data_IF_019226326575
#
_entry.id   IF_019226326575
#
_cell.length_a   1.000
_cell.length_b   1.000
_cell.length_c   1.000
_cell.angle_alpha   90.00
_cell.angle_beta   90.00
_cell.angle_gamma   90.00
#
_symmetry.space_group_name_H-M   'P 1'
#
loop_
_entity.id
_entity.type
_entity.pdbx_description
1 polymer ?
#
# COMPACT_ATOMS: atom_id res chain seq x y z
N UNK A 1 38.14 1.95 14.44
CA UNK A 1 36.83 3.27 15.07
C UNK A 1 35.51 2.84 14.96
N UNK A 2 35.00 2.74 15.80
CA UNK A 2 33.20 2.16 16.24
C UNK A 2 32.54 2.92 14.86
N UNK A 3 33.29 4.10 14.34
CA UNK A 3 31.45 4.30 13.63
C UNK A 3 32.21 4.15 12.06
N UNK A 4 33.23 3.23 11.74
CA UNK A 4 33.65 3.40 11.01
C UNK A 4 32.92 2.91 9.40
N UNK A 5 32.34 2.02 9.98
CA UNK A 5 31.18 1.34 8.63
C UNK A 5 30.11 2.15 8.58
N UNK A 6 29.97 2.91 9.85
CA UNK A 6 28.44 3.83 9.40
C UNK A 6 29.07 4.39 8.52
N UNK A 7 30.07 5.20 8.50
CA UNK A 7 31.09 6.52 7.55
C UNK A 7 30.36 5.75 6.53
N UNK A 8 31.26 4.46 5.96
CA UNK A 8 31.41 4.31 5.10
C UNK A 8 30.16 3.79 4.16
N UNK A 9 28.94 3.45 5.05
CA UNK A 9 27.48 3.76 4.32
C UNK A 9 27.18 4.76 4.23
N UNK A 10 27.57 5.92 4.69
CA UNK A 10 26.93 7.64 5.33
C UNK A 10 25.55 7.38 5.83
N UNK A 11 25.61 6.63 6.61
CA UNK A 11 24.43 6.68 8.03
C UNK A 11 24.47 7.56 9.00
N UNK A 12 25.47 8.27 8.49
CA UNK A 12 24.99 9.56 9.74
C UNK A 12 25.26 11.41 9.02
N UNK A 13 24.23 11.36 9.54
CA UNK A 13 24.21 13.44 9.37
C UNK A 13 23.44 13.65 10.46
N UNK A 14 24.07 15.37 10.96
CA UNK A 14 24.11 16.28 11.39
C UNK A 14 24.40 15.50 12.75
N UNK A 15 25.42 14.50 13.14
CA UNK A 15 25.08 13.58 14.35
C UNK A 15 24.88 13.08 14.75
N UNK A 16 23.56 12.36 13.95
CA UNK A 16 22.81 11.53 14.30
C UNK A 16 22.97 10.62 13.41
N UNK A 17 21.80 8.98 13.34
CA UNK A 17 22.09 8.17 12.48
C UNK A 17 20.64 8.44 11.46
N UNK A 18 20.82 7.76 10.39
CA UNK A 18 20.09 8.17 9.28
C UNK A 18 19.88 6.88 8.09
N UNK A 19 18.55 6.74 7.76
CA UNK A 19 18.28 5.90 7.17
C UNK A 19 17.93 6.26 5.14
N UNK A 20 17.52 5.31 5.05
CA UNK A 20 16.84 5.36 3.83
C UNK A 20 14.94 5.48 3.94
N UNK A 21 14.67 6.65 2.90
CA UNK A 21 13.49 6.65 3.26
C UNK A 21 12.57 5.37 3.21
N UNK A 22 11.62 5.43 4.16
CA UNK A 22 10.55 3.76 4.16
C UNK A 22 9.06 4.49 4.94
N UNK A 23 8.66 5.33 3.49
CA UNK A 23 7.66 6.11 4.21
C UNK A 23 7.80 6.57 5.19
N UNK A 24 7.11 6.82 6.09
CA UNK A 24 7.34 7.96 7.38
C UNK A 24 8.24 6.89 8.33
N UNK A 25 8.94 5.98 7.91
CA UNK A 25 9.82 5.62 9.14
C UNK A 25 11.55 5.57 8.04
N UNK A 26 12.76 5.33 8.61
CA UNK A 26 14.06 4.96 7.77
C UNK A 26 14.52 3.67 8.26
N UNK A 27 14.77 3.15 6.62
CA UNK A 27 15.79 1.98 6.49
C UNK A 27 16.97 2.17 6.72
N UNK A 28 17.59 2.04 8.13
CA UNK A 28 18.86 1.08 8.26
C UNK A 28 19.83 0.40 8.01
N UNK A 29 20.64 -0.06 6.94
CA UNK A 29 21.18 -1.28 6.82
C UNK A 29 22.49 -0.70 7.86
N UNK A 30 22.39 -1.38 8.74
CA UNK A 30 23.57 -0.97 9.47
C UNK A 30 24.87 -2.04 9.46
N UNK A 31 24.84 -3.62 8.96
CA UNK A 31 25.42 -4.60 8.60
C UNK A 31 26.46 -5.13 10.06
N UNK A 32 27.72 -4.85 10.06
CA UNK A 32 28.26 -5.21 11.48
C UNK A 32 28.48 -4.60 12.33
N UNK A 33 27.74 -3.22 12.68
CA UNK A 33 27.88 -2.84 13.56
C UNK A 33 26.74 -2.84 15.09
N UNK A 34 27.41 -2.61 16.07
CA UNK A 34 26.58 -3.11 17.48
C UNK A 34 25.77 -2.26 17.78
N UNK A 35 24.72 -2.34 18.93
CA UNK A 35 23.83 -1.67 19.47
C UNK A 35 24.29 -0.37 20.09
N UNK A 36 25.87 -0.58 20.94
CA UNK A 36 26.75 0.03 21.16
C UNK A 36 26.98 1.42 20.38
N UNK A 37 27.04 1.19 19.47
CA UNK A 37 27.67 2.01 18.81
C UNK A 37 26.44 3.01 18.18
N UNK A 38 25.26 2.10 17.56
CA UNK A 38 24.19 2.69 17.32
C UNK A 38 24.00 4.37 17.89
N UNK A 39 23.93 3.55 19.45
CA UNK A 39 23.64 4.68 20.64
C UNK A 39 24.48 5.77 20.70
N UNK A 40 25.80 5.83 20.61
CA UNK A 40 26.91 6.62 20.22
C UNK A 40 26.83 7.77 19.20
N UNK A 41 25.40 7.32 18.10
CA UNK A 41 25.66 8.15 17.25
C UNK A 41 23.70 9.06 17.15
N UNK A 42 23.43 8.73 18.36
CA UNK A 42 21.99 9.41 18.56
C UNK A 42 20.69 8.79 18.63
N UNK A 43 20.95 6.98 18.22
CA UNK A 43 19.65 6.09 18.29
C UNK A 43 19.68 6.23 19.93
N UNK A 44 17.81 6.38 19.66
CA UNK A 44 17.25 6.37 21.50
C UNK A 44 16.82 5.12 20.97
N UNK A 45 16.89 4.23 22.29
CA UNK A 45 16.14 2.85 22.64
C UNK A 45 16.21 3.10 23.74
N UNK A 46 15.13 1.90 24.10
CA UNK A 46 15.15 1.38 25.32
C UNK A 46 15.78 0.46 26.13
N UNK A 47 17.36 0.55 25.69
CA UNK A 47 17.64 -0.94 25.96
C UNK A 47 17.59 -1.34 27.31
N UNK A 48 17.56 -2.81 27.09
CA UNK A 48 17.44 -3.79 28.19
C UNK A 48 18.89 -3.98 29.18
N UNK A 49 18.71 -3.85 29.75
CA UNK A 49 20.21 -4.45 30.91
C UNK A 49 20.43 -5.73 30.89
N UNK A 50 19.13 -6.69 30.68
CA UNK A 50 19.12 -8.15 30.15
C UNK A 50 18.36 -8.59 29.42
N UNK A 51 18.27 -9.74 28.79
CA UNK A 51 16.97 -9.93 27.61
C UNK A 51 16.92 -11.84 28.10
N UNK A 52 15.74 -11.70 28.87
CA UNK A 52 14.97 -12.26 29.26
C UNK A 52 13.91 -13.35 28.49
N UNK A 53 14.88 -14.39 27.98
CA UNK A 53 13.89 -15.42 26.36
C UNK A 53 14.26 -17.05 26.50
N UNK A 54 13.43 -18.37 26.66
CA UNK A 54 13.92 -19.33 26.79
C UNK A 54 14.81 -19.47 25.01
N UNK A 55 15.97 -18.86 24.61
CA UNK A 55 16.48 -19.13 23.41
C UNK A 55 17.27 -20.51 23.31
N UNK A 56 16.78 -21.44 22.09
CA UNK A 56 16.63 -22.60 22.24
C UNK A 56 18.05 -22.78 20.84
N UNK A 57 17.96 -22.45 19.57
CA UNK A 57 18.31 -22.07 18.37
C UNK A 57 19.56 -20.90 18.45
N UNK A 58 19.88 -20.08 19.12
CA UNK A 58 20.84 -18.76 19.05
C UNK A 58 21.21 -19.01 20.45
N UNK A 59 22.74 -18.30 19.90
CA UNK A 59 23.62 -18.26 20.82
C UNK A 59 23.72 -16.78 21.50
N UNK A 60 23.10 -16.26 22.37
CA UNK A 60 23.30 -14.48 22.73
C UNK A 60 24.59 -14.62 23.27
N UNK A 61 24.40 -12.94 23.18
CA UNK A 61 25.56 -12.39 23.12
C UNK A 61 25.70 -12.00 24.75
N UNK A 62 26.19 -11.89 25.55
CA UNK A 62 26.29 -11.71 27.32
C UNK A 62 25.99 -10.49 27.54
N UNK A 63 26.02 -9.24 26.44
CA UNK A 63 26.03 -7.84 26.74
C UNK A 63 24.78 -8.29 25.54
N UNK A 64 23.77 -7.01 25.88
CA UNK A 64 22.90 -7.00 24.79
C UNK A 64 23.51 -5.54 23.70
N UNK A 65 24.64 -4.72 24.66
CA UNK A 65 24.74 -3.95 23.76
C UNK A 65 25.63 -4.55 22.21
N UNK A 66 26.12 -5.37 22.77
CA UNK A 66 27.19 -6.01 21.22
C UNK A 66 25.97 -6.80 20.47
N UNK A 67 25.03 -6.81 20.35
CA UNK A 67 23.90 -7.40 19.57
C UNK A 67 24.25 -6.41 18.32
N UNK A 68 24.06 -7.11 16.93
CA UNK A 68 24.36 -6.84 15.60
C UNK A 68 23.11 -6.96 14.39
N UNK A 69 22.09 -6.44 14.87
CA UNK A 69 21.69 -6.42 13.67
C UNK A 69 21.72 -6.21 12.44
N UNK A 70 21.02 -6.97 11.56
CA UNK A 70 21.47 -6.56 10.11
C UNK A 70 21.00 -5.42 9.60
N UNK A 71 19.65 -4.88 9.61
CA UNK A 71 18.88 -3.90 9.41
C UNK A 71 18.10 -3.34 10.81
N UNK A 72 17.87 -2.27 10.94
CA UNK A 72 17.04 -1.22 12.15
C UNK A 72 15.83 -0.39 10.93
N UNK A 73 15.13 -0.55 11.94
CA UNK A 73 14.06 0.64 11.17
C UNK A 73 13.71 1.35 12.24
N UNK A 74 13.82 2.80 11.89
CA UNK A 74 13.85 4.31 12.86
C UNK A 74 12.38 5.04 12.53
N UNK A 75 11.68 5.94 13.99
CA UNK A 75 10.76 6.54 13.47
C UNK A 75 11.42 7.80 14.22
N UNK A 76 11.51 8.77 13.64
CA UNK A 76 12.03 10.13 14.28
C UNK A 76 11.12 11.12 15.26
N UNK A 77 10.78 10.99 16.07
CA UNK A 77 10.14 12.00 16.85
C UNK A 77 11.04 13.57 17.28
N UNK A 78 10.25 14.10 17.83
CA UNK A 78 10.53 15.16 18.83
C UNK A 78 12.18 14.91 19.76
N UNK A 79 12.00 13.75 20.62
CA UNK A 79 13.10 13.30 21.45
C UNK A 79 14.25 12.49 20.39
N UNK A 80 14.51 12.22 19.55
CA UNK A 80 15.79 11.84 18.27
C UNK A 80 14.58 10.19 17.36
N UNK A 81 15.58 9.71 16.94
CA UNK A 81 15.70 8.34 15.94
C UNK A 81 15.14 7.25 17.23
N UNK A 82 13.64 6.88 17.09
CA UNK A 82 13.30 5.53 17.86
C UNK A 82 13.29 4.12 16.77
N UNK A 83 13.98 3.55 17.63
CA UNK A 83 14.07 1.92 17.00
C UNK A 83 12.96 1.23 16.89
N UNK A 84 12.01 0.90 15.78
CA UNK A 84 10.63 0.62 15.87
C UNK A 84 10.38 -1.01 15.65
N UNK A 85 11.49 -1.43 14.64
CA UNK A 85 11.75 -2.50 14.11
C UNK A 85 13.04 -3.17 14.10
N UNK A 86 13.26 -4.34 13.88
CA UNK A 86 14.56 -4.91 13.36
C UNK A 86 14.57 -6.29 12.73
N UNK A 87 15.22 -6.10 11.95
CA UNK A 87 15.63 -7.38 10.63
C UNK A 87 16.77 -8.10 10.41
N UNK A 88 16.68 -9.35 10.46
CA UNK A 88 17.91 -10.35 10.17
C UNK A 88 17.68 -11.04 8.72
N UNK A 89 19.01 -10.20 8.07
CA UNK A 89 18.73 -11.16 6.42
C UNK A 89 19.91 -12.24 6.51
N UNK A 90 19.07 -13.44 6.21
CA UNK A 90 20.14 -14.73 5.47
C UNK A 90 19.38 -14.84 4.10
N UNK A 91 20.70 -15.46 3.46
CA UNK A 91 20.19 -16.02 1.48
C UNK A 91 19.41 -16.98 2.05
N UNK A 92 18.37 -17.13 0.68
CA UNK A 92 17.13 -17.73 1.08
C UNK A 92 17.94 -18.95 1.37
N UNK A 93 19.21 -20.30 1.40
CA UNK A 93 19.09 -21.32 1.32
C UNK A 93 19.85 -21.75 3.29
N UNK A 94 19.75 -20.45 3.91
CA UNK A 94 20.28 -20.25 5.23
C UNK A 94 19.30 -20.22 6.04
N UNK A 95 18.06 -19.55 5.44
CA UNK A 95 16.20 -19.33 5.76
C UNK A 95 15.74 -20.72 5.91
N UNK A 96 16.24 -21.74 5.12
CA UNK A 96 15.23 -22.90 4.30
C UNK A 96 14.72 -24.03 5.66
N UNK A 97 14.00 -24.50 6.05
CA UNK A 97 13.98 -25.14 7.39
C UNK A 97 13.39 -24.40 8.04
N UNK A 98 12.90 -25.44 9.49
CA UNK A 98 12.51 -24.94 10.68
C UNK A 98 13.29 -24.43 11.93
N UNK A 99 14.66 -24.91 11.69
CA UNK A 99 15.41 -24.92 12.87
C UNK A 99 16.36 -23.56 12.55
N UNK A 100 16.76 -23.17 11.34
CA UNK A 100 17.23 -22.11 10.32
C UNK A 100 16.17 -20.58 10.54
N UNK A 101 15.02 -20.72 9.95
CA UNK A 101 14.08 -20.19 10.58
C UNK A 101 14.25 -19.38 11.75
N UNK A 102 14.08 -20.76 12.82
CA UNK A 102 14.09 -20.74 14.18
C UNK A 102 15.26 -19.73 14.87
N UNK A 103 16.49 -20.16 14.50
CA UNK A 103 17.58 -19.33 14.84
C UNK A 103 17.53 -17.89 14.29
N UNK A 104 17.02 -17.86 12.87
CA UNK A 104 17.29 -16.16 12.53
C UNK A 104 15.98 -15.61 13.12
N UNK A 105 15.22 -15.71 13.00
CA UNK A 105 14.08 -15.45 14.46
C UNK A 105 13.93 -14.81 15.74
N UNK A 106 14.80 -15.72 16.48
CA UNK A 106 15.84 -15.62 17.81
C UNK A 106 16.84 -14.60 17.87
N UNK A 107 17.45 -14.61 16.90
CA UNK A 107 18.48 -13.30 16.72
C UNK A 107 17.84 -12.36 16.22
N UNK A 108 16.61 -12.11 15.48
CA UNK A 108 15.88 -10.82 15.17
C UNK A 108 15.37 -10.51 16.53
N UNK A 109 14.58 -11.75 17.34
CA UNK A 109 13.95 -11.02 18.52
C UNK A 109 14.78 -10.77 19.50
N UNK A 110 16.34 -11.24 19.97
CA UNK A 110 17.42 -10.84 20.83
C UNK A 110 17.65 -8.99 20.48
N UNK A 111 17.66 -8.77 19.32
CA UNK A 111 18.36 -7.54 18.86
C UNK A 111 17.40 -6.24 19.17
N UNK A 112 15.69 -7.13 18.93
CA UNK A 112 14.83 -6.34 19.29
C UNK A 112 14.27 -6.38 20.83
N UNK A 113 14.53 -6.70 21.64
CA UNK A 113 14.34 -6.70 22.94
C UNK A 113 15.35 -6.05 23.70
N UNK A 114 16.77 -6.24 23.01
CA UNK A 114 18.21 -5.32 23.38
C UNK A 114 17.97 -3.86 22.58
N UNK A 115 16.77 -3.37 21.91
CA UNK A 115 17.22 -2.56 21.24
C UNK A 115 15.64 -1.50 21.21
N UNK A 116 14.27 -2.34 22.19
CA UNK A 116 13.18 -1.95 22.93
C UNK A 116 12.57 -2.04 21.65
N UNK A 117 12.59 -2.76 20.30
CA UNK A 117 11.63 -2.78 18.94
C UNK A 117 10.50 -4.02 19.45
N UNK A 118 9.48 -3.04 18.86
CA UNK A 118 8.16 -3.97 18.94
C UNK A 118 7.97 -4.97 17.85
N UNK A 119 8.62 -5.53 16.66
CA UNK A 119 8.92 -5.96 15.62
C UNK A 119 10.17 -6.59 15.26
N UNK A 120 10.40 -8.01 15.30
CA UNK A 120 11.40 -8.51 14.48
C UNK A 120 11.33 -9.05 13.10
N UNK A 121 12.21 -9.13 12.02
CA UNK A 121 11.64 -9.67 11.14
C UNK A 121 13.18 -10.50 10.77
N UNK A 122 12.46 -12.12 10.40
CA UNK A 122 13.19 -13.03 9.71
C UNK A 122 13.22 -12.73 8.09
N UNK A 123 14.41 -12.51 7.51
CA UNK A 123 14.08 -12.33 6.05
C UNK A 123 15.03 -12.91 5.15
N UNK A 124 15.00 -13.31 3.74
CA UNK A 124 15.72 -13.57 2.77
C UNK A 124 15.97 -12.58 1.95
N UNK A 125 15.22 -11.73 1.88
CA UNK A 125 15.10 -10.76 0.91
C UNK A 125 13.70 -10.89 -0.21
N UNK A 126 13.29 -11.59 -0.19
CA UNK A 126 11.93 -11.99 -0.95
C UNK A 126 10.72 -12.73 -0.34
N UNK A 127 11.32 -13.75 1.31
CA UNK A 127 10.32 -14.08 1.93
C UNK A 127 10.35 -13.27 3.40
N UNK A 128 9.37 -13.06 4.10
CA UNK A 128 10.06 -12.59 5.50
C UNK A 128 8.93 -13.20 5.98
N UNK A 129 9.59 -13.06 7.32
CA UNK A 129 8.75 -13.86 8.84
C UNK A 129 8.69 -12.80 9.77
N UNK A 130 7.56 -12.30 10.09
CA UNK A 130 7.33 -11.20 11.01
C UNK A 130 6.92 -11.42 12.71
N UNK A 131 7.47 -11.21 13.80
CA UNK A 131 8.03 -11.33 14.64
C UNK A 131 7.33 -10.34 16.00
N UNK A 132 6.27 -10.82 16.54
CA UNK A 132 5.90 -9.64 17.69
C UNK A 132 6.42 -10.27 19.31
N UNK A 133 7.39 -9.34 19.12
CA UNK A 133 8.05 -9.56 20.01
C UNK A 133 7.45 -8.98 21.53
N UNK A 134 6.48 -8.64 21.96
CA UNK A 134 5.70 -8.57 23.08
C UNK A 134 5.00 -10.31 23.61
N UNK A 135 3.89 -10.56 22.31
CA UNK A 135 3.77 -11.89 22.62
C UNK A 135 4.73 -13.16 22.73
N UNK A 136 5.84 -12.64 21.85
CA UNK A 136 6.54 -14.01 21.97
C UNK A 136 7.22 -13.80 23.47
N UNK A 137 7.55 -13.03 23.76
CA UNK A 137 7.81 -12.50 25.54
C UNK A 137 6.84 -13.39 26.43
N UNK A 138 5.84 -12.90 26.41
CA UNK A 138 4.66 -13.30 27.10
C UNK A 138 4.47 -14.99 26.82
N UNK A 139 4.75 -15.62 25.62
CA UNK A 139 4.29 -16.92 26.09
C UNK A 139 5.63 -17.79 25.77
N UNK A 140 6.80 -17.36 25.60
CA UNK A 140 7.96 -17.89 26.41
C UNK A 140 8.87 -18.71 24.94
N UNK A 141 7.87 -18.27 23.70
CA UNK A 141 7.98 -18.81 22.27
C UNK A 141 8.14 -18.15 21.13
N UNK A 142 8.59 -18.47 20.37
CA UNK A 142 8.59 -17.20 18.70
C UNK A 142 6.84 -17.16 18.84
N UNK A 143 6.58 -16.10 18.42
CA UNK A 143 5.09 -15.87 17.71
C UNK A 143 5.39 -15.49 16.13
N UNK A 144 4.51 -15.45 14.94
CA UNK A 144 4.78 -14.77 14.29
C UNK A 144 3.42 -14.35 14.00
N UNK A 145 3.41 -13.18 13.53
CA UNK A 145 2.04 -12.50 12.66
C UNK A 145 1.88 -13.48 11.66
N UNK A 146 0.39 -13.36 11.30
CA UNK A 146 -0.08 -14.10 9.99
C UNK A 146 -0.02 -12.80 9.26
N UNK A 147 1.03 -12.68 8.87
CA UNK A 147 1.26 -11.58 7.66
C UNK A 147 2.34 -12.44 6.56
N UNK A 148 2.13 -11.93 4.98
CA UNK A 148 2.43 -12.77 3.89
C UNK A 148 3.00 -11.77 2.85
N UNK A 149 2.50 -10.52 2.80
CA UNK A 149 2.98 -9.49 1.91
C UNK A 149 4.78 -9.10 2.50
N UNK A 150 5.59 -8.43 1.23
CA UNK A 150 6.38 -8.16 1.19
C UNK A 150 6.98 -6.57 2.32
N UNK A 151 7.86 -6.83 2.37
CA UNK A 151 8.15 -5.83 4.08
C UNK A 151 7.97 -4.25 2.74
N UNK A 152 7.00 -3.61 3.29
CA UNK A 152 6.74 -2.00 2.97
C UNK A 152 6.25 -1.67 4.14
N UNK A 153 6.44 0.45 3.81
CA UNK A 153 5.61 0.70 5.09
C UNK A 153 4.42 0.47 5.64
N UNK A 154 3.43 0.53 4.87
CA UNK A 154 2.46 -0.29 5.08
C UNK A 154 2.10 -1.39 5.99
N UNK A 155 2.87 -2.42 5.22
CA UNK A 155 2.69 -3.70 6.52
C UNK A 155 4.08 -3.61 7.87
N UNK A 156 4.30 -2.59 7.51
CA UNK A 156 5.43 -2.17 9.34
C UNK A 156 4.22 -1.12 9.50
N UNK A 157 3.27 0.08 9.31
CA UNK A 157 2.23 0.58 9.86
C UNK A 157 1.20 -0.08 11.02
N UNK A 158 0.70 -1.62 9.62
CA UNK A 158 -0.35 -2.51 10.19
C UNK A 158 -0.07 -3.51 11.25
N UNK A 159 1.42 -4.05 11.42
CA UNK A 159 1.95 -4.66 12.25
C UNK A 159 2.13 -3.71 13.64
N UNK A 160 2.70 -2.34 14.06
CA UNK A 160 2.65 -1.61 14.84
C UNK A 160 1.34 -1.02 15.29
N UNK A 161 0.71 -1.05 14.64
CA UNK A 161 -0.71 -0.53 14.74
C UNK A 161 -1.22 -1.70 15.85
N UNK A 162 -1.24 -3.49 15.06
CA UNK A 162 -1.73 -4.93 16.36
C UNK A 162 -2.78 -4.81 16.08
N UNK A 163 -3.65 -4.38 15.42
CA UNK A 163 -4.80 -4.37 15.14
C UNK A 163 -5.77 -3.77 13.67
N UNK A 164 -6.74 -4.49 12.82
CA UNK A 164 -6.56 -3.87 11.78
C UNK A 164 -7.85 -2.37 11.64
N UNK A 165 -7.02 -1.06 11.61
CA UNK A 165 -7.63 -0.07 11.52
C UNK A 165 -8.63 0.40 10.25
N UNK A 166 -9.45 0.41 10.25
CA UNK A 166 -10.71 0.84 9.17
C UNK A 166 -10.62 2.33 8.64
N UNK A 167 -9.61 2.67 7.79
CA UNK A 167 -9.57 4.39 7.62
C UNK A 167 -10.61 4.28 6.63
N UNK A 168 -10.90 5.95 6.51
CA UNK A 168 -11.48 6.77 5.83
C UNK A 168 -10.63 7.71 4.99
N UNK A 169 -10.75 7.29 3.62
CA UNK A 169 -9.85 8.77 2.51
C UNK A 169 -10.55 9.71 2.76
N UNK A 170 -11.93 9.77 3.30
CA UNK A 170 -12.66 11.12 2.49
C UNK A 170 -11.92 12.16 2.52
N UNK A 171 -11.00 12.49 3.90
CA UNK A 171 -10.39 13.97 4.02
C UNK A 171 -8.87 13.97 2.92
N UNK A 172 -8.55 12.67 2.95
CA UNK A 172 -7.28 13.14 2.09
C UNK A 172 -7.76 13.73 0.27
N UNK A 173 -8.92 12.63 -0.11
CA UNK A 173 -9.34 12.42 -1.12
C UNK A 173 -9.77 14.00 -1.19
N UNK A 174 -10.53 15.19 -0.39
CA UNK A 174 -10.58 16.71 -0.51
C UNK A 174 -9.18 17.23 -0.57
N UNK A 175 -8.12 17.11 0.07
CA UNK A 175 -7.14 17.50 0.38
C UNK A 175 -6.28 17.66 -1.10
N UNK A 176 -6.25 16.10 -1.67
CA UNK A 176 -5.42 16.10 -2.60
C UNK A 176 -6.13 16.41 -3.91
N UNK A 177 -7.47 16.35 -3.67
CA UNK A 177 -8.29 16.99 -5.12
C UNK A 177 -8.04 18.64 -5.16
N UNK A 178 -7.87 19.46 -3.66
CA UNK A 178 -7.65 20.80 -3.95
C UNK A 178 -6.24 21.13 -4.16
N UNK A 179 -5.35 20.41 -3.73
CA UNK A 179 -3.92 20.56 -4.67
C UNK A 179 -3.80 20.62 -6.32
N UNK A 180 -4.71 19.39 -6.72
CA UNK A 180 -5.07 19.16 -8.61
C UNK A 180 -5.65 20.47 -9.18
N UNK A 181 -6.27 20.82 -8.27
CA UNK A 181 -7.76 21.52 -8.87
C UNK A 181 -6.69 23.41 -8.74
N UNK A 182 -5.87 23.60 -7.49
CA UNK A 182 -5.44 24.84 -7.17
C UNK A 182 -4.26 24.94 -8.29
N UNK A 183 -3.59 23.98 -8.79
CA UNK A 183 -2.25 23.68 -9.85
C UNK A 183 -3.13 23.55 -11.57
N UNK A 184 -3.94 22.88 -11.62
CA UNK A 184 -4.14 22.24 -12.73
C UNK A 184 -5.38 23.31 -13.75
N UNK A 185 -6.24 23.80 -12.57
CA UNK A 185 -8.17 24.31 -13.02
C UNK A 185 -8.75 23.93 -13.56
N UNK A 186 -8.79 22.20 -13.41
CA UNK A 186 -9.40 21.31 -14.18
C UNK A 186 -10.59 21.29 -13.15
N UNK A 187 -11.46 20.42 -14.18
CA UNK A 187 -12.95 20.10 -13.52
C UNK A 187 -12.65 19.33 -12.44
N UNK A 188 -13.81 19.20 -11.24
CA UNK A 188 -13.55 18.34 -10.52
C UNK A 188 -13.26 16.97 -10.47
N UNK A 189 -14.51 16.03 -11.85
CA UNK A 189 -14.59 15.14 -11.93
C UNK A 189 -13.03 14.55 -12.80
N UNK A 190 -12.22 15.55 -13.20
CA UNK A 190 -10.53 14.97 -13.38
C UNK A 190 -9.74 14.70 -12.72
N UNK A 191 -10.66 15.89 -11.55
CA UNK A 191 -9.18 15.84 -10.31
C UNK A 191 -9.67 14.40 -9.93
N UNK A 192 -10.99 14.09 -9.46
CA UNK A 192 -11.20 13.07 -8.75
C UNK A 192 -10.08 11.57 -9.83
N UNK A 193 -10.55 11.45 -10.83
CA UNK A 193 -10.01 10.50 -11.49
C UNK A 193 -8.57 10.72 -11.59
N UNK A 194 -8.10 11.63 -10.96
CA UNK A 194 -6.25 11.64 -10.66
C UNK A 194 -6.41 11.27 -9.36
N UNK A 195 -6.95 12.04 -8.34
CA UNK A 195 -6.92 11.14 -6.86
C UNK A 195 -7.16 9.42 -7.22
N UNK A 196 -8.04 9.30 -7.72
CA UNK A 196 -8.10 7.56 -7.88
C UNK A 196 -6.78 6.88 -8.16
N UNK A 197 -6.26 7.39 -9.68
CA UNK A 197 -5.20 6.79 -10.42
C UNK A 197 -4.08 6.63 -9.11
N UNK A 198 -3.89 7.61 -8.48
CA UNK A 198 -2.77 7.88 -7.08
C UNK A 198 -3.50 6.87 -6.30
N UNK A 199 -4.51 6.92 -5.70
CA UNK A 199 -4.91 5.77 -4.94
C UNK A 199 -5.20 4.56 -5.15
N UNK A 200 -5.08 3.90 -6.05
CA UNK A 200 -4.96 2.43 -6.76
C UNK A 200 -3.29 2.32 -6.91
N UNK A 201 -2.74 3.32 -7.42
CA UNK A 201 -1.25 3.21 -7.13
C UNK A 201 -0.59 2.72 -5.87
N UNK A 202 -0.97 3.66 -4.90
CA UNK A 202 -0.89 3.15 -3.42
C UNK A 202 -1.45 1.94 -2.85
N UNK A 203 -2.51 1.72 -3.23
CA UNK A 203 -3.50 0.36 -3.04
C UNK A 203 -2.31 -0.49 -2.98
N UNK A 204 -2.11 -0.41 -4.71
CA UNK A 204 -1.58 -1.82 -5.14
C UNK A 204 -0.09 -2.04 -4.44
N UNK A 205 0.67 -0.39 -4.21
CA UNK A 205 1.99 -0.86 -3.87
C UNK A 205 2.13 -1.18 -2.20
N UNK A 206 0.83 -1.10 -1.63
CA UNK A 206 0.83 -1.53 0.16
C UNK A 206 0.01 -2.95 -0.10
N UNK A 207 -0.17 -3.68 -1.13
CA UNK A 207 -0.65 -4.89 -1.22
C UNK A 207 -0.31 -5.87 -2.10
N UNK A 208 0.45 -5.68 -3.39
CA UNK A 208 0.85 -6.36 -4.22
C UNK A 208 2.31 -7.07 -4.06
N UNK A 209 2.12 -7.87 -4.21
CA UNK A 209 3.43 -8.54 -4.12
C UNK A 209 4.91 -8.28 -5.29
N UNK A 210 6.07 -8.09 -5.11
CA UNK A 210 7.33 -7.27 -5.75
C UNK A 210 6.99 -8.31 -7.02
N UNK A 211 6.62 -9.78 -7.05
CA UNK A 211 6.24 -10.24 -8.12
C UNK A 211 5.32 -9.52 -9.29
N UNK A 212 4.84 -9.15 -9.39
CA UNK A 212 3.49 -8.46 -9.83
C UNK A 212 3.68 -6.99 -9.91
N UNK A 213 4.09 -6.46 -8.98
CA UNK A 213 4.37 -4.99 -8.88
C UNK A 213 5.87 -4.76 -8.12
N UNK A 214 7.09 -4.75 -8.99
CA UNK A 214 8.38 -4.71 -9.00
C UNK A 214 8.85 -3.11 -7.53
N UNK A 215 9.28 -3.01 -7.01
CA UNK A 215 10.02 -1.66 -6.12
C UNK A 215 9.82 -1.14 -6.68
N UNK A 216 10.90 -0.51 -8.10
CA UNK A 216 10.48 0.38 -8.98
C UNK A 216 9.15 0.88 -10.04
N UNK A 217 8.04 0.35 -9.51
CA UNK A 217 6.81 1.01 -9.78
C UNK A 217 5.99 0.63 -8.98
N UNK A 218 6.34 0.94 -7.77
CA UNK A 218 5.30 1.31 -6.34
C UNK A 218 5.40 2.76 -6.27
N UNK A 219 4.44 3.32 -5.77
CA UNK A 219 4.48 4.51 -4.62
C UNK A 219 5.50 4.59 -4.31
N UNK A 220 6.01 3.91 -3.16
CA UNK A 220 7.30 4.07 -2.89
C UNK A 220 8.64 4.53 -3.29
N UNK A 221 8.62 4.22 -4.18
CA UNK A 221 10.18 4.68 -5.28
C UNK A 221 10.06 6.59 -5.18
N UNK A 222 8.59 6.95 -5.33
CA UNK A 222 7.98 8.52 -5.46
C UNK A 222 8.99 9.51 -4.67
N UNK A 223 8.77 8.61 -2.87
CA UNK A 223 8.62 9.32 -1.77
C UNK A 223 10.51 10.09 -1.65
N UNK A 224 11.55 9.54 -2.09
CA UNK A 224 12.36 10.25 -1.88
C UNK A 224 12.80 11.99 -2.08
N UNK A 225 13.72 12.21 -1.68
CA UNK A 225 13.74 13.90 -1.57
C UNK A 225 14.07 14.11 -3.50
N UNK A 226 13.39 15.05 -3.87
CA UNK A 226 13.19 15.72 -5.35
C UNK A 226 14.79 15.70 -5.85
N UNK A 227 15.54 16.47 -5.10
CA UNK A 227 17.42 16.32 -5.85
C UNK A 227 17.80 14.45 -5.96
N UNK A 228 17.64 13.91 -4.76
CA UNK A 228 18.07 12.42 -4.81
C UNK A 228 17.50 11.67 -5.96
N UNK A 229 16.31 12.19 -6.51
CA UNK A 229 15.14 11.62 -7.25
C UNK A 229 15.49 12.14 -8.67
N UNK A 230 15.95 13.27 -8.71
CA UNK A 230 16.53 13.23 -9.99
C UNK A 230 17.78 12.86 -10.51
N UNK A 231 18.76 12.57 -9.25
CA UNK A 231 20.15 12.79 -9.42
C UNK A 231 20.13 10.75 -10.05
N UNK A 232 19.34 10.47 -9.01
CA UNK A 232 19.08 8.88 -9.52
C UNK A 232 18.35 8.50 -10.86
N UNK A 233 17.09 9.31 -11.25
CA UNK A 233 16.31 9.01 -12.71
C UNK A 233 16.46 9.36 -13.95
N UNK A 234 17.73 10.68 -13.45
CA UNK A 234 17.28 12.07 -14.44
C UNK A 234 16.27 12.64 -15.05
N UNK A 235 15.19 12.62 -14.28
CA UNK A 235 13.53 13.20 -14.69
C UNK A 235 12.85 13.36 -13.28
N UNK A 236 11.83 14.01 -12.94
CA UNK A 236 11.32 14.23 -12.08
C UNK A 236 10.18 13.32 -11.75
N UNK A 237 9.75 13.41 -10.64
CA UNK A 237 9.04 12.17 -10.25
C UNK A 237 7.59 12.45 -10.78
N UNK A 238 6.88 12.98 -10.94
CA UNK A 238 6.18 12.99 -12.39
C UNK A 238 5.99 12.44 -13.14
N UNK A 239 7.13 13.12 -13.67
CA UNK A 239 7.66 12.38 -14.89
C UNK A 239 7.76 10.89 -15.10
N UNK A 240 8.46 10.46 -13.76
CA UNK A 240 9.00 8.91 -13.61
C UNK A 240 7.44 8.11 -13.68
N UNK A 241 6.69 9.20 -12.92
CA UNK A 241 5.46 8.31 -12.80
C UNK A 241 4.46 8.07 -14.21
N UNK A 242 4.13 9.34 -14.74
CA UNK A 242 3.78 9.42 -16.06
C UNK A 242 4.45 8.43 -17.21
N UNK A 243 6.18 8.16 -17.65
CA UNK A 243 6.64 7.50 -18.35
C UNK A 243 6.85 6.22 -18.04
N UNK A 244 7.40 5.74 -17.01
CA UNK A 244 7.35 4.94 -16.22
C UNK A 244 6.59 3.68 -15.39
N UNK A 245 6.41 4.65 -14.56
CA UNK A 245 4.94 3.66 -13.46
C UNK A 245 3.67 3.77 -14.27
N UNK A 246 2.88 4.51 -14.86
CA UNK A 246 2.05 5.13 -15.05
C UNK A 246 1.69 3.59 -16.62
N UNK A 247 2.70 3.31 -17.63
CA UNK A 247 2.65 2.48 -18.56
C UNK A 247 2.12 1.48 -18.13
N UNK A 248 2.93 0.65 -16.98
CA UNK A 248 3.37 -0.53 -15.76
C UNK A 248 2.17 -0.58 -15.53
N UNK A 249 1.41 0.42 -14.93
CA UNK A 249 0.07 0.19 -14.53
C UNK A 249 -1.08 -0.53 -15.61
N UNK A 250 -0.67 0.37 -16.22
CA UNK A 250 -1.71 0.01 -17.50
C UNK A 250 -1.81 -1.39 -18.57
N UNK A 251 -0.33 -1.75 -18.34
CA UNK A 251 0.11 -3.13 -18.57
C UNK A 251 -0.22 -4.23 -17.93
N UNK A 252 -0.57 -4.13 -16.62
CA UNK A 252 -1.38 -4.92 -15.85
C UNK A 252 -2.85 -4.78 -15.63
N UNK A 253 -3.28 -4.01 -16.09
CA UNK A 253 -4.59 -3.67 -16.13
C UNK A 253 -5.20 -2.92 -17.39
N UNK A 254 -5.23 -3.46 -18.10
CA UNK A 254 -5.09 -3.24 -19.82
C UNK A 254 -6.59 -2.59 -19.92
N UNK A 255 -6.96 -0.84 -20.49
CA UNK A 255 -8.14 -1.35 -21.22
C UNK A 255 -8.20 -2.57 -22.48
N UNK A 256 -9.24 -2.12 -23.07
CA UNK A 256 -10.01 -3.05 -23.91
C UNK A 256 -9.67 -4.03 -23.84
N UNK A 257 -10.28 -4.84 -22.55
CA UNK A 257 -9.74 -6.82 -22.66
C UNK A 257 -11.13 -7.07 -23.11
N UNK A 258 -10.86 -8.16 -24.01
CA UNK A 258 -11.83 -9.20 -24.25
C UNK A 258 -12.59 -9.91 -23.08
N UNK A 259 -13.95 -9.54 -23.27
CA UNK A 259 -14.79 -10.45 -21.78
C UNK A 259 -14.35 -12.15 -22.36
N UNK A 260 -13.31 -12.82 -21.57
CA UNK A 260 -13.26 -14.27 -22.04
C UNK A 260 -14.56 -15.24 -21.09
N UNK A 261 -15.75 -14.59 -20.72
CA UNK A 261 -16.69 -15.51 -20.74
C UNK A 261 -18.04 -15.25 -22.05
N UNK A 262 -17.68 -16.83 -22.61
CA UNK A 262 -18.78 -16.72 -23.44
C UNK A 262 -20.15 -16.57 -23.21
N UNK A 263 -20.73 -16.97 -22.17
CA UNK A 263 -21.93 -16.92 -21.77
C UNK A 263 -22.74 -14.81 -22.15
N UNK A 264 -21.78 -14.31 -21.31
CA UNK A 264 -22.03 -12.71 -21.75
C UNK A 264 -21.92 -12.87 -23.24
N UNK A 265 -20.95 -13.03 -24.10
CA UNK A 265 -21.26 -12.76 -25.46
C UNK A 265 -22.83 -12.92 -26.08
N UNK A 266 -22.87 -14.70 -25.54
CA UNK A 266 -24.34 -14.66 -25.65
C UNK A 266 -25.49 -14.35 -25.43
N UNK A 267 -25.26 -13.47 -23.86
CA UNK A 267 -26.43 -12.55 -23.69
C UNK A 267 -26.74 -11.36 -24.67
N UNK A 268 -25.54 -10.49 -25.43
CA UNK A 268 -25.86 -9.81 -26.14
C UNK A 268 -25.91 -10.22 -27.22
N UNK A 269 -26.11 -11.22 -27.81
CA UNK A 269 -26.04 -11.67 -29.20
C UNK A 269 -24.94 -11.15 -30.38
N UNK A 270 -23.60 -11.03 -29.02
CA UNK A 270 -22.61 -10.31 -29.93
C UNK A 270 -21.82 -11.76 -30.21
N UNK A 271 -20.58 -11.51 -31.26
CA UNK A 271 -19.45 -12.29 -31.59
C UNK A 271 -18.37 -12.08 -30.47
N UNK A 272 -17.74 -10.96 -30.13
CA UNK A 272 -16.87 -10.59 -29.13
C UNK A 272 -17.30 -9.26 -27.98
N UNK A 273 -17.42 -9.59 -26.67
CA UNK A 273 -17.73 -8.44 -25.82
C UNK A 273 -16.10 -7.73 -25.53
N UNK A 274 -15.93 -6.46 -25.54
CA UNK A 274 -14.80 -6.27 -25.03
C UNK A 274 -14.96 -5.04 -23.77
N UNK A 275 -14.34 -4.97 -22.62
CA UNK A 275 -14.47 -3.79 -21.74
C UNK A 275 -13.75 -2.81 -22.26
N UNK A 276 -13.73 -1.71 -22.53
CA UNK A 276 -13.42 -0.58 -22.78
C UNK A 276 -12.65 0.43 -21.07
N UNK A 277 -12.53 -0.12 -20.26
CA UNK A 277 -12.18 0.31 -19.06
C UNK A 277 -10.77 -0.05 -18.27
N UNK A 278 -10.01 0.68 -18.02
CA UNK A 278 -8.48 0.47 -17.44
C UNK A 278 -9.22 0.83 -15.59
N UNK A 279 -8.33 0.94 -14.81
CA UNK A 279 -8.03 1.40 -13.45
C UNK A 279 -7.26 2.76 -13.61
N UNK A 280 -6.86 3.24 -14.64
CA UNK A 280 -6.09 4.46 -14.14
C UNK A 280 -6.39 5.20 -15.95
N UNK A 281 -7.74 6.13 -16.09
CA UNK A 281 -8.16 6.43 -16.92
C UNK A 281 -8.12 8.03 -17.56
N UNK A 282 -7.88 8.86 -16.38
CA UNK A 282 -7.35 10.08 -16.70
C UNK A 282 -6.34 10.55 -15.80
N UNK A 283 -5.09 11.27 -16.02
CA UNK A 283 -4.33 12.24 -14.80
C UNK A 283 -4.58 13.80 -15.67
N UNK A 284 -4.92 14.72 -14.98
CA UNK A 284 -4.92 16.30 -14.94
C UNK A 284 -3.67 16.83 -14.99
N UNK A 285 -2.47 16.20 -14.88
CA UNK A 285 -0.94 16.72 -15.39
C UNK A 285 -0.93 16.90 -16.50
N UNK A 286 -1.66 15.91 -17.90
CA UNK A 286 -1.25 15.40 -19.23
C UNK A 286 -2.24 16.46 -20.03
N UNK A 287 -2.59 17.18 -20.00
CA UNK A 287 -3.80 17.40 -20.58
C UNK A 287 -3.14 19.15 -21.03
N UNK A 288 -2.33 19.53 -20.58
CA UNK A 288 -1.50 20.83 -21.34
C UNK A 288 -0.65 20.63 -22.10
N UNK A 289 -0.83 20.11 -23.06
CA UNK A 289 0.56 20.02 -24.60
C UNK A 289 1.26 21.34 -24.33
N UNK A 290 0.90 22.52 -23.32
CA UNK A 290 1.79 23.64 -23.46
C UNK A 290 2.42 24.08 -22.37
N UNK A 291 2.27 23.22 -21.51
CA UNK A 291 3.16 23.52 -20.10
C UNK A 291 3.60 21.27 -19.74
N UNK A 292 5.01 21.61 -19.63
CA UNK A 292 5.58 20.37 -19.20
C UNK A 292 5.23 19.43 -18.03
N UNK A 293 5.05 18.12 -17.69
CA UNK A 293 4.59 17.78 -16.77
C UNK A 293 5.46 18.23 -14.94
N UNK A 294 6.86 18.86 -15.84
CA UNK A 294 7.93 18.88 -14.59
C UNK A 294 7.39 20.02 -13.89
N UNK A 295 6.38 21.00 -14.43
CA UNK A 295 6.25 21.70 -13.70
C UNK A 295 5.35 22.09 -12.93
N UNK A 296 4.63 20.82 -12.33
CA UNK A 296 3.67 19.99 -11.78
C UNK A 296 4.74 19.45 -10.35
N UNK A 297 5.76 19.11 -10.49
CA UNK A 297 6.04 18.24 -9.33
C UNK A 297 6.38 18.90 -8.47
N UNK A 298 6.08 19.83 -8.26
CA UNK A 298 6.26 20.19 -6.30
C UNK A 298 4.69 19.65 -6.01
N UNK A 299 3.50 20.18 -6.50
CA UNK A 299 2.49 20.02 -6.15
C UNK A 299 1.79 18.48 -6.40
N UNK A 300 2.68 17.58 -7.13
CA UNK A 300 2.96 16.48 -6.96
C UNK A 300 3.35 15.51 -5.56
N UNK A 301 4.42 15.61 -5.49
CA UNK A 301 5.35 15.64 -4.62
C UNK A 301 4.50 15.68 -3.22
N UNK A 302 3.91 17.10 -3.45
CA UNK A 302 3.06 17.03 -1.94
C UNK A 302 1.70 16.54 -1.76
N UNK A 303 1.47 15.57 -2.62
CA UNK A 303 0.28 15.06 -3.27
C UNK A 303 0.77 13.26 -2.69
N UNK A 304 1.64 13.05 -3.14
CA UNK A 304 2.53 11.86 -2.35
C UNK A 304 2.69 12.21 -1.19
N UNK A 305 3.24 12.98 -0.40
CA UNK A 305 3.27 13.48 0.60
C UNK A 305 1.81 13.17 1.99
N UNK A 306 0.33 13.89 1.59
CA UNK A 306 -0.54 13.84 2.27
C UNK A 306 -1.11 12.32 2.14
N UNK A 307 -0.44 11.13 1.13
CA UNK A 307 -1.13 9.99 0.93
C UNK A 307 -0.10 9.21 1.90
N UNK A 308 1.36 9.03 2.12
CA UNK A 308 2.38 8.70 2.75
C UNK A 308 1.68 9.28 4.28
N UNK A 309 1.38 10.75 4.44
CA UNK A 309 0.81 11.24 6.00
C UNK A 309 -0.38 9.86 6.31
N UNK A 310 -1.12 9.72 5.33
CA UNK A 310 -2.51 8.88 6.14
C UNK A 310 -2.28 7.72 6.24
N UNK A 311 -0.86 6.80 5.66
CA UNK A 311 -0.37 5.67 6.06
C UNK A 311 -0.85 4.33 5.01
N UNK A 312 -1.53 3.02 5.63
CA UNK A 312 -1.46 2.25 4.66
C UNK A 312 -2.95 2.28 4.41
N UNK A 313 -3.46 1.41 3.14
CA UNK A 313 -4.44 1.53 2.29
C UNK A 313 -4.61 -0.05 2.61
N UNK A 314 -4.85 -0.32 3.20
CA UNK A 314 -5.13 -1.89 4.39
C UNK A 314 -6.30 -2.72 4.28
N UNK A 315 -7.58 -1.44 5.23
CA UNK A 315 -8.45 -1.61 5.55
C UNK A 315 -8.91 -0.20 5.21
N UNK A 316 -10.12 -0.15 4.33
CA UNK A 316 -10.71 1.28 4.03
C UNK A 316 -12.03 0.95 4.36
N UNK A 317 -12.40 1.83 4.51
CA UNK A 317 -14.28 1.82 4.64
C UNK A 317 -14.80 1.54 3.25
N UNK A 318 -15.43 0.74 3.17
CA UNK A 318 -16.08 -0.09 1.55
C UNK A 318 -16.50 0.79 1.45
N UNK A 319 -17.46 2.13 2.11
CA UNK A 319 -18.72 3.02 1.60
C UNK A 319 -18.20 4.05 1.14
N UNK A 320 -16.77 3.93 1.53
CA UNK A 320 -15.37 5.60 1.30
C UNK A 320 -15.58 5.89 -0.70
N UNK A 321 -15.82 4.63 -1.00
CA UNK A 321 -16.25 5.13 -2.82
C UNK A 321 -17.11 5.97 -3.21
N UNK A 322 -18.68 5.30 -2.69
CA UNK A 322 -19.56 5.81 -2.51
C UNK A 322 -19.68 7.56 -2.35
N UNK A 323 -18.94 7.67 -1.02
CA UNK A 323 -18.97 8.59 -0.61
C UNK A 323 -18.39 10.05 -1.12
N UNK A 324 -17.27 9.49 -1.61
CA UNK A 324 -16.11 9.83 -2.51
C UNK A 324 -17.16 10.46 -4.17
N UNK A 325 -17.76 9.49 -4.41
CA UNK A 325 -18.52 10.09 -5.50
C UNK A 325 -19.61 11.42 -5.29
N UNK A 326 -20.29 11.18 -4.17
CA UNK A 326 -21.51 11.39 -3.95
C UNK A 326 -20.80 12.85 -3.39
N UNK A 327 -19.80 13.16 -3.18
CA UNK A 327 -18.99 14.48 -2.25
C UNK A 327 -19.12 15.64 -3.75
N UNK A 328 -17.74 14.36 -4.48
CA UNK A 328 -17.56 14.81 -5.66
C UNK A 328 -18.52 15.64 -7.10
N UNK A 329 -20.00 14.80 -6.86
CA UNK A 329 -20.79 14.93 -7.83
C UNK A 329 -21.51 16.18 -7.06
N UNK A 330 -21.74 16.56 -5.81
CA UNK A 330 -22.33 17.15 -5.69
C UNK A 330 -21.74 18.57 -5.15
N UNK A 331 -20.20 18.45 -5.59
CA UNK A 331 -19.66 19.77 -6.05
C UNK A 331 -19.63 20.01 -7.24
N UNK A 332 -19.44 19.18 -8.26
CA UNK A 332 -19.70 19.29 -9.73
C UNK A 332 -20.86 19.47 -10.80
N UNK A 333 -22.29 19.25 -9.50
CA UNK A 333 -23.56 19.49 -9.95
C UNK A 333 -23.50 20.84 -9.82
N UNK A 334 -23.34 21.51 -9.03
CA UNK A 334 -22.99 23.24 -9.57
C UNK A 334 -22.99 23.53 -10.79
N UNK A 335 -22.57 23.10 -11.96
CA UNK A 335 -22.21 23.27 -13.19
C UNK A 335 -23.10 22.26 -14.06
N UNK A 336 -24.29 21.78 -13.58
CA UNK A 336 -25.08 21.35 -14.05
C UNK A 336 -25.48 20.42 -15.12
N UNK A 337 -24.04 19.28 -15.30
CA UNK A 337 -24.30 18.58 -16.39
C UNK A 337 -24.03 17.22 -15.69
N UNK A 338 -23.33 16.82 -14.78
CA UNK A 338 -23.38 15.50 -14.55
C UNK A 338 -24.63 14.93 -13.04
N UNK A 339 -25.05 15.42 -12.34
CA UNK A 339 -26.51 15.41 -12.07
C UNK A 339 -27.42 14.20 -12.29
N UNK A 340 -27.19 14.22 -13.82
CA UNK A 340 -28.14 12.99 -14.54
C UNK A 340 -28.03 11.45 -14.65
N UNK A 341 -26.65 11.56 -13.89
CA UNK A 341 -26.22 9.99 -14.05
C UNK A 341 -26.42 9.19 -12.42
N UNK A 342 -26.86 10.23 -11.56
CA UNK A 342 -26.52 9.68 -10.17
C UNK A 342 -27.98 9.58 -9.55
N UNK A 343 -28.26 8.03 -9.13
CA UNK A 343 -29.10 7.35 -8.07
C UNK A 343 -28.42 7.67 -6.54
N UNK A 344 -29.61 8.66 -6.03
CA UNK A 344 -29.38 8.21 -4.63
C UNK A 344 -29.24 7.26 -3.99
N UNK A 345 -28.11 6.95 -2.80
CA UNK A 345 -28.51 6.15 -2.02
C UNK A 345 -29.41 5.04 -1.51
N UNK A 346 -29.82 5.51 -0.99
CA UNK A 346 -31.19 5.37 0.02
C UNK A 346 -32.58 4.57 -1.49
N UNK A 347 -32.47 5.14 -2.59
CA UNK A 347 -32.84 4.59 -3.28
C UNK A 347 -32.60 3.42 -3.90
N UNK A 348 -31.00 4.17 -3.94
CA UNK A 348 -30.30 2.13 -4.66
C UNK A 348 -30.46 1.04 -3.72
N UNK A 349 -30.43 1.60 -2.54
CA UNK A 349 -30.73 0.12 -1.52
C UNK A 349 -31.97 -0.37 -1.76
N UNK A 350 -32.96 0.61 -1.61
CA UNK A 350 -34.18 0.07 -1.64
C UNK A 350 -34.65 -0.47 -2.66
N UNK A 351 -33.93 -0.12 -4.04
CA UNK A 351 -34.23 -1.44 -5.19
C UNK A 351 -33.82 -2.48 -5.01
N UNK A 352 -32.33 -3.02 -4.71
CA UNK A 352 -31.96 -3.81 -4.32
C UNK A 352 -32.43 -4.99 -3.47
N UNK A 353 -33.44 -4.30 -2.38
CA UNK A 353 -33.63 -4.59 -1.30
C UNK A 353 -34.96 -5.24 -1.79
N UNK A 354 -35.94 -4.81 -2.58
CA UNK A 354 -37.05 -5.02 -3.60
C UNK A 354 -36.51 -6.08 -5.14
N UNK A 355 -35.67 -6.24 -5.07
CA UNK A 355 -35.01 -7.26 -6.07
C UNK A 355 -34.21 -8.55 -6.05
N UNK A 356 -34.57 -8.54 -3.95
CA UNK A 356 -34.24 -9.50 -3.14
C UNK A 356 -33.08 -10.55 -4.18
N UNK A 357 -31.96 -9.25 -4.45
CA UNK A 357 -31.18 -10.36 -5.40
C UNK A 357 -29.85 -11.08 -4.23
N UNK A 358 -30.09 -10.93 -2.72
CA UNK A 358 -29.19 -12.41 -2.63
C UNK A 358 -30.08 -13.76 -2.75
N UNK A 359 -31.06 -13.26 -2.61
CA UNK A 359 -31.92 -14.62 -2.96
C UNK A 359 -32.48 -15.85 -4.36
N UNK A 360 -31.59 -14.73 -5.33
CA UNK A 360 -31.34 -15.39 -7.16
C UNK A 360 -30.68 -16.70 -6.82
N UNK A 361 -30.85 -17.58 -7.63
CA UNK A 361 -29.95 -18.98 -8.11
C UNK A 361 -29.17 -18.35 -7.92
N UNK A 362 -28.23 -19.77 -8.37
CA UNK A 362 -26.76 -19.69 -8.88
C UNK A 362 -26.91 -19.78 -10.28
N UNK A 363 -26.22 -18.75 -10.94
CA UNK A 363 -26.00 -18.51 -12.56
C UNK A 363 -26.99 -17.17 -13.09
N UNK A 364 -27.29 -16.79 -11.76
CA UNK A 364 -28.61 -15.37 -12.55
C UNK A 364 -27.22 -14.29 -12.38
N UNK A 365 -28.09 -13.65 -13.44
CA UNK A 365 -27.40 -12.48 -14.11
C UNK A 365 -28.37 -10.91 -13.60
N UNK A 366 -27.57 -10.13 -13.32
CA UNK A 366 -27.79 -8.89 -12.60
C UNK A 366 -27.43 -7.55 -13.54
N UNK A 367 -28.19 -7.33 -14.80
CA UNK A 367 -27.83 -6.37 -15.44
C UNK A 367 -28.11 -4.85 -14.90
N UNK A 368 -27.42 -4.02 -14.91
CA UNK A 368 -27.32 -2.73 -15.07
C UNK A 368 -27.33 -1.99 -16.95
N UNK A 369 -28.09 -1.64 -17.76
CA UNK A 369 -27.71 -1.07 -18.89
C UNK A 369 -26.90 0.36 -18.76
N UNK A 370 -27.13 0.99 -17.74
CA UNK A 370 -26.71 2.87 -17.37
C UNK A 370 -26.02 2.40 -16.36
N UNK A 371 -24.89 1.95 -15.72
CA UNK A 371 -24.53 1.72 -14.80
C UNK A 371 -23.74 2.93 -14.23
N UNK A 372 -23.05 3.88 -14.91
CA UNK A 372 -22.38 4.68 -14.78
C UNK A 372 -21.66 4.82 -13.76
N UNK A 373 -21.42 4.68 -12.46
CA UNK A 373 -20.41 4.72 -11.23
C UNK A 373 -20.35 3.37 -10.67
N UNK A 374 -21.49 2.85 -11.32
CA UNK A 374 -21.65 1.17 -10.80
C UNK A 374 -22.52 0.89 -9.77
N UNK A 375 -23.45 2.01 -9.27
CA UNK A 375 -24.39 2.13 -8.11
C UNK A 375 -25.02 0.57 -8.00
N UNK A 376 -25.78 -0.33 -9.00
CA UNK A 376 -26.73 -1.01 -8.69
C UNK A 376 -25.84 -2.42 -8.94
N UNK A 377 -24.74 -2.08 -9.39
CA UNK A 377 -23.89 -3.46 -9.85
C UNK A 377 -22.85 -3.67 -8.39
N UNK A 378 -22.58 -2.66 -7.83
CA UNK A 378 -21.35 -2.55 -6.54
C UNK A 378 -22.02 -2.55 -5.12
N UNK A 379 -23.02 -1.91 -4.82
CA UNK A 379 -24.05 -2.35 -4.17
C UNK A 379 -23.99 -3.70 -2.85
N UNK A 380 -24.92 -4.07 -3.84
CA UNK A 380 -25.28 -5.61 -3.40
C UNK A 380 -24.12 -6.77 -3.14
N UNK A 381 -22.94 -6.33 -3.77
CA UNK A 381 -21.45 -7.04 -3.14
C UNK A 381 -21.20 -6.62 -2.08
N UNK A 382 -21.09 -5.53 -1.95
CA UNK A 382 -21.22 -5.11 -0.54
C UNK A 382 -21.68 -5.34 0.52
N UNK A 383 -23.08 -4.87 0.82
CA UNK A 383 -24.40 -4.85 1.82
C UNK A 383 -24.36 -6.39 1.59
N UNK A 384 -24.96 -7.33 0.97
CA UNK A 384 -25.56 -8.53 1.13
C UNK A 384 -24.43 -9.99 0.27
N UNK A 385 -23.69 -9.96 -0.42
CA UNK A 385 -23.14 -11.16 -0.94
C UNK A 385 -21.29 -11.14 -1.01
N UNK A 386 -20.82 -10.80 -0.16
CA UNK A 386 -19.62 -10.87 0.49
C UNK A 386 -19.02 -12.15 0.23
N UNK A 387 -19.87 -13.41 -0.20
CA UNK A 387 -19.05 -14.35 -1.00
C UNK A 387 -19.31 -14.95 -1.97
N UNK A 388 -19.70 -13.95 -2.75
CA UNK A 388 -20.23 -13.87 -4.14
C UNK A 388 -19.23 -14.54 -5.23
N UNK A 389 -18.15 -14.60 -4.78
CA UNK A 389 -16.57 -14.72 -5.79
C UNK A 389 -16.25 -15.96 -5.12
N UNK A 390 -15.59 -16.62 -5.33
CA UNK A 390 -14.80 -17.99 -5.34
C UNK A 390 -13.45 -17.97 -6.60
N UNK A 391 -12.35 -18.24 -5.69
CA UNK A 391 -11.35 -18.27 -7.05
C UNK A 391 -11.12 -20.03 -6.78
N UNK A 392 -11.27 -20.63 -8.16
CA UNK A 392 -10.88 -21.75 -8.28
C UNK A 392 -10.01 -22.17 -9.58
N UNK A 393 -8.61 -22.80 -9.07
CA UNK A 393 -7.66 -23.04 -10.17
C UNK A 393 -7.50 -21.44 -11.10
N UNK A 394 -7.07 -20.58 -9.73
CA UNK A 394 -6.81 -19.14 -9.92
C UNK A 394 -7.84 -18.09 -10.85
N UNK A 395 -8.98 -19.17 -11.27
CA UNK A 395 -9.98 -18.09 -12.14
C UNK A 395 -11.12 -18.05 -11.33
N UNK A 396 -11.78 -16.50 -10.89
CA UNK A 396 -12.81 -16.12 -10.43
C UNK A 396 -14.02 -16.73 -10.52
N UNK A 397 -15.01 -17.40 -10.02
CA UNK A 397 -16.26 -18.38 -10.61
C UNK A 397 -17.31 -17.40 -9.89
N UNK A 398 -18.19 -16.56 -9.73
CA UNK A 398 -19.42 -15.82 -9.83
C UNK A 398 -20.48 -16.38 -9.37
N UNK A 399 -21.13 -16.22 -8.52
CA UNK A 399 -22.56 -17.18 -8.03
C UNK A 399 -23.37 -16.62 -9.15
N UNK A 400 -23.83 -15.13 -8.64
CA UNK A 400 -24.59 -14.25 -9.66
C UNK A 400 -23.54 -13.39 -10.27
N UNK A 401 -23.87 -13.29 -11.58
CA UNK A 401 -22.89 -12.09 -11.89
C UNK A 401 -23.20 -10.82 -12.48
N UNK A 402 -22.62 -9.90 -12.22
CA UNK A 402 -22.46 -8.80 -12.49
C UNK A 402 -22.60 -8.00 -13.47
N UNK A 403 -23.21 -7.34 -14.31
CA UNK A 403 -23.04 -6.88 -15.23
C UNK A 403 -23.63 -5.22 -15.62
N UNK A 404 -22.67 -4.20 -16.17
CA UNK A 404 -22.81 -2.66 -16.03
C UNK A 404 -22.54 -2.10 -17.21
N UNK A 405 -23.24 -2.16 -17.67
CA UNK A 405 -23.19 -1.50 -19.52
C UNK A 405 -23.22 -0.28 -19.36
N UNK A 406 -22.53 1.14 -19.44
CA UNK A 406 -22.45 2.34 -19.87
C UNK A 406 -23.13 2.47 -21.38
N UNK A 407 -24.31 3.22 -21.74
CA UNK A 407 -25.19 2.86 -22.98
C UNK A 407 -25.03 4.34 -23.42
N UNK A 408 -24.18 5.18 -23.22
CA UNK A 408 -23.71 6.35 -23.63
C UNK A 408 -22.24 6.60 -24.55
N UNK A 409 -22.45 5.50 -25.61
CA UNK A 409 -21.48 6.19 -27.24
C UNK A 409 -22.43 6.30 -28.24
#
# INVERSE_FOLDING_TARGET
MANEELHQRNLIQDGEIKGAIFGKYEDVNIGATNIKTLLSVGLKASVSEEVIFPFMAYKTPKNPLLAKPDRIFILRNTDGPNCIAVAEHKAPIKLKGSDRLLLTSEQGLYSALALGAKIAIATDGTKNFYIDVLSSVNEGKIKYYDEHRSLNPAVLDDLLAGEIITRDPSELAERVWQHIWHATKDEPKQCLLTFVELFVLKFLSDNLPDKYLPKNYKFYELLCDNSDFVNKHGRTQIEYYIETIRPKIKMVFPDNTVCDDSSISQLFGLGIVVSKTSIINGFSFLKSSTVSPSSYNKVFVDILKEFDKFGSLTSIDPEFKLRLYETFLKKSAKQAKLGQFFTPRNVVQAIIKMADIPNLPNGSVVLDPAAGVGGFVLEPTLASLQNNVEFKSVKPVQNIKFIGIDGLC
#
